data_IF_169892230376
#
_entry.id   IF_169892230376
#
_cell.length_a   1.000
_cell.length_b   1.000
_cell.length_c   1.000
_cell.angle_alpha   90.00
_cell.angle_beta   90.00
_cell.angle_gamma   90.00
#
_symmetry.space_group_name_H-M   'P 1'
#
loop_
_entity.id
_entity.type
_entity.pdbx_description
1 polymer ?
#
# COMPACT_ATOMS: atom_id res chain seq x y z
N UNK A 1 -113.65 2.65 33.57
CA UNK A 1 -113.34 1.73 33.61
C UNK A 1 -112.73 1.04 31.71
N UNK A 2 -112.25 1.12 31.60
CA UNK A 2 -111.39 0.26 30.51
C UNK A 2 -112.24 -0.76 29.98
N UNK A 3 -112.87 -1.26 28.70
CA UNK A 3 -114.09 -2.52 28.44
C UNK A 3 -113.17 -3.53 27.62
N UNK A 4 -112.85 -4.21 28.22
CA UNK A 4 -111.62 -5.35 28.10
C UNK A 4 -112.04 -6.41 26.80
N UNK A 5 -112.79 -6.24 26.70
CA UNK A 5 -114.15 -6.88 25.87
C UNK A 5 -113.26 -6.60 23.94
N UNK A 6 -113.71 -4.54 24.41
CA UNK A 6 -113.42 -4.30 23.09
C UNK A 6 -111.83 -4.16 23.06
N UNK A 7 -111.10 -4.07 23.98
CA UNK A 7 -109.63 -3.95 23.89
C UNK A 7 -109.23 -5.21 23.29
N UNK A 8 -109.80 -6.63 23.46
CA UNK A 8 -109.76 -7.72 22.98
C UNK A 8 -110.10 -8.03 21.36
N UNK A 9 -110.67 -7.57 21.64
CA UNK A 9 -111.79 -7.06 20.01
C UNK A 9 -110.79 -6.60 19.03
N UNK A 10 -110.18 -5.58 19.39
CA UNK A 10 -109.19 -4.60 18.91
C UNK A 10 -107.78 -5.25 18.70
N UNK A 11 -107.17 -6.17 19.90
CA UNK A 11 -105.86 -6.91 19.51
C UNK A 11 -106.29 -7.84 18.32
N UNK A 12 -107.13 -8.71 18.73
CA UNK A 12 -107.50 -9.35 17.48
C UNK A 12 -107.35 -8.82 16.10
N UNK A 13 -108.42 -8.55 16.01
CA UNK A 13 -108.53 -7.42 14.44
C UNK A 13 -107.50 -6.77 13.89
N UNK A 14 -106.15 -6.86 15.01
CA UNK A 14 -104.58 -6.09 14.53
C UNK A 14 -103.73 -7.23 14.61
N UNK A 15 -104.20 -8.13 14.99
CA UNK A 15 -103.46 -9.85 14.56
C UNK A 15 -102.60 -9.92 13.41
N UNK A 16 -103.66 -9.59 12.26
CA UNK A 16 -103.34 -9.85 10.62
C UNK A 16 -102.65 -8.95 10.29
N UNK A 17 -102.74 -7.85 10.78
CA UNK A 17 -101.80 -6.57 10.06
C UNK A 17 -100.18 -6.83 11.10
N UNK A 18 -100.42 -6.87 12.30
CA UNK A 18 -98.78 -7.01 13.13
C UNK A 18 -98.13 -8.68 12.26
N UNK A 19 -98.96 -9.97 12.00
CA UNK A 19 -98.42 -10.75 10.98
C UNK A 19 -97.78 -10.33 9.71
N UNK A 20 -98.50 -9.60 8.77
CA UNK A 20 -97.70 -8.83 7.69
C UNK A 20 -96.83 -8.36 8.21
N UNK A 21 -96.61 -6.97 9.22
CA UNK A 21 -95.57 -6.38 9.09
C UNK A 21 -94.29 -7.20 9.66
N UNK A 22 -94.57 -8.01 10.26
CA UNK A 22 -93.81 -9.55 10.90
C UNK A 22 -92.82 -10.13 9.44
N UNK A 23 -93.57 -10.29 8.75
CA UNK A 23 -93.38 -11.04 7.26
C UNK A 23 -92.49 -10.10 6.71
N UNK A 24 -93.03 -8.98 6.46
CA UNK A 24 -92.47 -7.46 5.74
C UNK A 24 -91.06 -7.71 6.24
N UNK A 25 -90.66 -7.61 7.74
CA UNK A 25 -89.71 -7.29 8.13
C UNK A 25 -88.65 -8.41 8.13
N UNK A 26 -89.16 -10.02 8.11
CA UNK A 26 -88.51 -10.77 7.67
C UNK A 26 -87.91 -10.77 6.35
N UNK A 27 -88.85 -10.94 5.81
CA UNK A 27 -88.36 -10.71 4.25
C UNK A 27 -87.65 -8.89 3.59
N UNK A 28 -87.58 -8.28 4.47
CA UNK A 28 -86.79 -7.37 4.55
C UNK A 28 -84.96 -7.81 5.10
N UNK A 29 -85.32 -8.56 5.89
CA UNK A 29 -83.91 -8.66 6.76
C UNK A 29 -83.13 -9.82 6.01
N UNK A 30 -84.03 -10.64 5.54
CA UNK A 30 -83.19 -11.53 4.73
C UNK A 30 -82.77 -10.72 3.67
N UNK A 31 -83.44 -10.40 2.57
CA UNK A 31 -82.62 -9.50 1.67
C UNK A 31 -81.31 -8.78 2.00
N UNK A 32 -81.42 -8.55 3.44
CA UNK A 32 -80.32 -7.57 3.60
C UNK A 32 -79.37 -8.19 3.96
N UNK A 33 -79.71 -9.46 4.78
CA UNK A 33 -78.46 -10.31 5.32
C UNK A 33 -77.77 -11.15 3.68
N UNK A 34 -78.48 -11.58 2.51
CA UNK A 34 -78.16 -11.88 1.85
C UNK A 34 -77.30 -10.78 0.56
N UNK A 35 -77.83 -9.56 0.74
CA UNK A 35 -76.56 -8.06 0.15
C UNK A 35 -75.60 -8.32 0.75
N UNK A 36 -75.51 -8.39 2.38
CA UNK A 36 -73.96 -7.94 2.89
C UNK A 36 -73.63 -9.23 2.48
N UNK A 37 -74.22 -10.64 2.66
CA UNK A 37 -73.36 -12.09 2.07
C UNK A 37 -72.45 -11.67 1.06
N UNK A 38 -72.97 -11.24 -0.21
CA UNK A 38 -72.89 -11.24 -1.49
C UNK A 38 -71.78 -9.89 -0.90
N UNK A 39 -71.63 -8.78 -0.97
CA UNK A 39 -70.82 -7.83 -0.74
C UNK A 39 -69.92 -8.27 -0.07
N UNK A 40 -69.57 -9.38 0.67
CA UNK A 40 -68.19 -9.64 1.95
C UNK A 40 -67.92 -10.90 0.90
N UNK A 41 -68.45 -11.82 0.30
CA UNK A 41 -67.99 -12.62 -0.58
C UNK A 41 -67.15 -12.03 -1.89
N UNK A 42 -67.52 -10.81 -2.46
CA UNK A 42 -66.82 -9.95 -3.22
C UNK A 42 -65.63 -9.39 -2.78
N UNK A 43 -65.85 -8.52 -1.91
CA UNK A 43 -64.56 -8.10 -1.16
C UNK A 43 -63.58 -9.29 -0.35
N UNK A 44 -64.04 -10.26 0.26
CA UNK A 44 -62.96 -11.13 0.32
C UNK A 44 -62.60 -11.73 -0.78
N UNK A 45 -63.15 -11.93 -1.94
CA UNK A 45 -62.42 -12.74 -3.46
C UNK A 45 -61.73 -11.52 -4.16
N UNK A 46 -61.65 -10.33 -4.04
CA UNK A 46 -60.86 -9.29 -4.10
C UNK A 46 -59.72 -9.73 -3.59
N UNK A 47 -59.54 -9.10 -1.99
CA UNK A 47 -58.76 -9.14 -1.27
C UNK A 47 -58.08 -10.51 -1.61
N UNK A 48 -58.66 -11.84 -1.45
CA UNK A 48 -57.53 -13.00 -1.84
C UNK A 48 -57.07 -12.75 -2.99
N UNK A 49 -57.13 -12.11 -4.04
CA UNK A 49 -56.86 -11.98 -5.73
C UNK A 49 -55.66 -11.03 -5.60
N UNK A 50 -55.56 -9.33 -4.93
CA UNK A 50 -54.65 -8.84 -4.80
C UNK A 50 -53.78 -9.52 -3.93
N UNK A 51 -54.29 -10.32 -2.59
CA UNK A 51 -52.63 -10.79 -1.87
C UNK A 51 -52.42 -11.63 -2.40
N UNK A 52 -52.79 -12.70 -3.56
CA UNK A 52 -52.31 -13.23 -4.36
C UNK A 52 -51.08 -12.84 -5.08
N UNK A 53 -51.59 -12.07 -5.74
CA UNK A 53 -50.55 -11.17 -6.79
C UNK A 53 -49.62 -10.41 -5.99
N UNK A 54 -49.56 -9.85 -5.04
CA UNK A 54 -48.52 -9.70 -4.20
C UNK A 54 -47.68 -10.64 -3.71
N UNK A 55 -48.24 -11.78 -3.28
CA UNK A 55 -47.36 -12.96 -3.23
C UNK A 55 -46.29 -13.64 -3.81
N UNK A 56 -47.02 -13.55 -5.13
CA UNK A 56 -46.31 -13.88 -6.69
C UNK A 56 -45.42 -13.00 -6.54
N UNK A 57 -45.11 -11.89 -6.63
CA UNK A 57 -44.43 -10.70 -7.17
C UNK A 57 -43.37 -10.57 -5.91
N UNK A 58 -43.65 -11.05 -4.61
CA UNK A 58 -42.86 -11.42 -3.57
C UNK A 58 -41.85 -12.40 -3.94
N UNK A 59 -42.45 -13.32 -4.22
CA UNK A 59 -41.72 -14.89 -4.49
C UNK A 59 -40.73 -14.90 -5.85
N UNK A 60 -40.98 -14.04 -6.64
CA UNK A 60 -39.74 -13.75 -8.05
C UNK A 60 -39.02 -12.67 -7.31
N UNK A 61 -39.08 -12.03 -6.68
CA UNK A 61 -38.48 -11.04 -6.00
C UNK A 61 -37.21 -11.60 -5.26
N UNK A 62 -37.79 -12.62 -4.44
CA UNK A 62 -37.06 -13.23 -3.72
C UNK A 62 -35.99 -14.35 -4.71
N UNK A 63 -36.71 -14.87 -5.66
CA UNK A 63 -35.64 -15.58 -6.24
C UNK A 63 -34.94 -15.00 -7.01
N UNK A 64 -35.29 -13.54 -7.84
CA UNK A 64 -34.06 -12.89 -7.89
C UNK A 64 -33.10 -12.37 -6.99
N UNK A 65 -33.70 -12.47 -6.13
CA UNK A 65 -32.42 -11.98 -5.05
C UNK A 65 -31.54 -13.05 -4.70
N UNK A 66 -32.09 -14.40 -4.62
CA UNK A 66 -31.13 -15.67 -4.58
C UNK A 66 -30.26 -15.91 -5.14
N UNK A 67 -30.55 -15.48 -6.52
CA UNK A 67 -29.07 -15.72 -8.00
C UNK A 67 -28.31 -14.72 -7.59
N UNK A 68 -28.91 -13.34 -7.49
CA UNK A 68 -27.69 -12.25 -7.10
C UNK A 68 -27.13 -12.84 -5.96
N UNK A 69 -27.32 -13.40 -4.99
CA UNK A 69 -26.36 -13.73 -3.77
C UNK A 69 -25.36 -14.82 -4.25
N UNK A 70 -26.12 -16.21 -5.10
CA UNK A 70 -24.73 -17.09 -5.67
C UNK A 70 -24.01 -16.56 -6.48
N UNK A 71 -24.41 -14.98 -7.57
CA UNK A 71 -23.36 -14.88 -8.43
C UNK A 71 -22.45 -13.93 -7.32
N UNK A 72 -22.39 -13.06 -6.42
CA UNK A 72 -21.78 -12.55 -5.65
C UNK A 72 -21.01 -13.38 -4.81
N UNK A 73 -21.34 -14.36 -4.35
CA UNK A 73 -20.32 -15.67 -3.74
C UNK A 73 -19.40 -16.24 -4.63
N UNK A 74 -19.92 -16.05 -5.70
CA UNK A 74 -18.95 -16.60 -6.71
C UNK A 74 -17.86 -15.48 -7.33
N UNK A 75 -18.40 -14.30 -7.51
CA UNK A 75 -17.42 -13.22 -7.56
C UNK A 75 -16.59 -13.17 -6.63
N UNK A 76 -16.86 -13.29 -4.95
CA UNK A 76 -15.75 -13.27 -4.01
C UNK A 76 -14.69 -14.19 -3.96
N UNK A 77 -15.47 -15.60 -4.49
CA UNK A 77 -14.29 -16.51 -4.31
C UNK A 77 -13.32 -16.71 -5.34
N UNK A 78 -13.64 -15.58 -6.76
CA UNK A 78 -12.51 -15.53 -7.57
C UNK A 78 -11.90 -14.12 -7.42
N UNK A 79 -12.00 -13.38 -6.36
CA UNK A 79 -11.49 -12.87 -5.82
C UNK A 79 -10.62 -12.80 -4.71
N UNK A 80 -10.72 -13.38 -3.97
CA UNK A 80 -9.82 -13.95 -2.94
C UNK A 80 -8.78 -15.07 -3.89
N UNK A 81 -9.61 -16.01 -4.82
CA UNK A 81 -8.55 -16.66 -5.65
C UNK A 81 -7.29 -15.89 -5.94
N UNK A 82 -7.58 -14.62 -6.45
CA UNK A 82 -6.82 -13.66 -6.89
C UNK A 82 -5.96 -13.14 -6.24
N UNK A 83 -6.51 -12.45 -4.91
CA UNK A 83 -5.44 -11.89 -4.18
C UNK A 83 -4.78 -13.10 -3.26
N UNK A 84 -4.82 -14.41 -3.37
CA UNK A 84 -4.08 -15.42 -2.78
C UNK A 84 -3.10 -15.88 -3.60
N UNK A 85 -3.07 -15.36 -5.11
CA UNK A 85 -2.13 -15.57 -6.13
C UNK A 85 -1.21 -14.55 -6.41
N UNK A 86 -1.57 -12.94 -5.87
CA UNK A 86 -0.85 -11.64 -5.80
C UNK A 86 0.21 -11.85 -4.93
N UNK A 87 -0.61 -12.21 -3.60
CA UNK A 87 0.43 -12.49 -2.39
C UNK A 87 1.73 -13.44 -3.22
N UNK A 88 1.48 -14.79 -3.21
CA UNK A 88 2.60 -15.15 -3.57
C UNK A 88 3.37 -14.91 -4.75
N UNK A 89 2.90 -14.18 -5.83
CA UNK A 89 3.81 -13.19 -6.36
C UNK A 89 4.70 -12.08 -6.00
N UNK A 90 3.99 -11.66 -4.48
CA UNK A 90 4.58 -10.30 -4.22
C UNK A 90 5.80 -11.37 -3.05
N UNK A 91 5.42 -12.26 -2.49
CA UNK A 91 6.65 -12.66 -1.90
C UNK A 91 7.61 -13.46 -2.92
N UNK A 92 7.53 -14.26 -4.08
CA UNK A 92 8.32 -14.56 -5.25
C UNK A 92 9.26 -13.24 -5.42
N UNK A 93 8.59 -12.05 -5.71
CA UNK A 93 9.54 -10.71 -5.73
C UNK A 93 10.21 -10.49 -4.73
N UNK A 94 9.60 -9.95 -3.78
CA UNK A 94 10.56 -9.39 -2.84
C UNK A 94 11.81 -10.18 -2.42
N UNK A 95 11.76 -11.73 -2.54
CA UNK A 95 13.30 -12.81 -2.75
C UNK A 95 14.02 -12.43 -4.10
N UNK A 96 13.29 -12.60 -4.89
CA UNK A 96 14.28 -11.83 -6.11
C UNK A 96 14.76 -10.72 -6.15
N UNK A 97 14.00 -9.34 -5.38
CA UNK A 97 14.64 -8.11 -5.30
C UNK A 97 15.77 -8.48 -4.19
N UNK A 98 15.87 -9.23 -2.79
CA UNK A 98 17.11 -9.28 -2.11
C UNK A 98 17.80 -9.84 -2.67
N UNK A 99 17.57 -11.06 -3.53
CA UNK A 99 18.58 -11.75 -4.21
C UNK A 99 19.46 -10.68 -5.28
N UNK A 100 18.78 -9.69 -5.77
CA UNK A 100 19.26 -8.66 -7.05
C UNK A 100 20.40 -7.51 -5.69
N UNK A 101 19.65 -6.79 -4.81
CA UNK A 101 19.89 -6.12 -3.79
C UNK A 101 21.56 -7.12 -3.38
N UNK A 102 21.64 -8.05 -2.91
CA UNK A 102 22.73 -8.80 -2.26
C UNK A 102 23.83 -8.94 -3.45
N UNK A 103 23.39 -9.38 -4.86
CA UNK A 103 24.26 -9.27 -5.65
C UNK A 103 24.97 -7.94 -6.11
N UNK A 104 24.37 -7.13 -5.94
CA UNK A 104 24.84 -5.79 -6.14
C UNK A 104 26.14 -5.24 -5.26
N UNK A 105 25.65 -5.36 -3.93
CA UNK A 105 26.30 -5.43 -3.07
C UNK A 105 27.68 -6.17 -3.16
N UNK A 106 27.73 -7.09 -3.63
CA UNK A 106 28.77 -8.44 -3.47
C UNK A 106 29.52 -7.87 -4.74
N UNK A 107 29.01 -7.17 -5.96
CA UNK A 107 29.40 -6.41 -6.92
C UNK A 107 30.30 -5.67 -6.67
N UNK A 108 29.56 -4.49 -5.80
CA UNK A 108 30.36 -3.61 -5.21
C UNK A 108 31.51 -3.78 -4.84
N UNK A 109 31.64 -4.74 -3.56
CA UNK A 109 32.49 -5.07 -3.03
C UNK A 109 34.06 -5.64 -3.65
N UNK A 110 33.41 -6.67 -4.79
CA UNK A 110 34.80 -7.15 -5.69
C UNK A 110 35.08 -6.00 -6.27
N UNK A 111 34.64 -5.15 -7.22
CA UNK A 111 34.99 -3.98 -7.91
C UNK A 111 36.03 -3.22 -6.90
N UNK A 112 35.62 -2.61 -5.65
CA UNK A 112 36.53 -2.06 -5.34
C UNK A 112 38.17 -2.54 -4.15
N UNK A 113 37.83 -3.91 -4.44
CA UNK A 113 38.76 -5.10 -4.42
C UNK A 113 39.66 -5.15 -5.75
N UNK A 114 38.91 -5.25 -6.59
CA UNK A 114 39.64 -4.91 -8.45
C UNK A 114 40.56 -3.80 -7.86
N UNK A 115 40.11 -2.63 -7.84
CA UNK A 115 39.97 -1.38 -8.22
C UNK A 115 41.25 -0.98 -7.25
N UNK A 116 41.22 -1.29 -6.10
CA UNK A 116 42.40 -0.79 -4.51
C UNK A 116 43.56 -1.96 -5.17
N UNK A 117 43.30 -3.16 -5.45
CA UNK A 117 44.79 -4.23 -6.54
C UNK A 117 45.38 -3.65 -7.46
N UNK A 118 44.74 -3.09 -8.47
CA UNK A 118 45.31 -2.49 -9.66
C UNK A 118 46.07 -1.08 -9.41
N UNK A 119 45.07 -0.26 -8.46
CA UNK A 119 45.30 0.80 -8.31
C UNK A 119 47.09 0.54 -7.73
N UNK A 120 47.25 -0.66 -6.65
CA UNK A 120 48.62 -0.85 -5.68
C UNK A 120 49.69 -1.35 -7.11
N UNK A 121 49.57 -2.20 -7.57
CA UNK A 121 50.11 -2.72 -9.04
C UNK A 121 50.51 -1.54 -9.83
N UNK A 122 49.52 -0.87 -10.40
CA UNK A 122 50.16 0.78 -11.28
C UNK A 122 51.01 1.62 -10.26
N UNK A 123 50.73 1.92 -8.98
CA UNK A 123 51.67 2.99 -8.22
C UNK A 123 52.73 1.65 -8.03
N UNK A 124 53.09 0.49 -7.80
CA UNK A 124 54.05 -0.28 -7.60
C UNK A 124 54.93 0.11 -9.41
N UNK A 125 54.26 -0.01 -10.60
CA UNK A 125 54.95 -0.03 -11.58
C UNK A 125 54.99 1.32 -11.93
N UNK A 126 54.53 2.28 -11.02
CA UNK A 126 55.04 3.91 -11.34
C UNK A 126 54.16 4.61 -12.88
N UNK A 127 53.43 3.85 -12.66
CA UNK A 127 51.78 4.37 -13.63
C UNK A 127 51.14 5.43 -13.16
N UNK A 128 50.65 5.21 -11.65
CA UNK A 128 50.27 6.59 -10.67
C UNK A 128 51.49 7.26 -9.84
N UNK A 129 50.93 8.70 -10.51
CA UNK A 129 52.47 9.36 -10.06
C UNK A 129 51.62 10.68 -9.14
N UNK A 130 52.45 11.76 -8.48
CA UNK A 130 52.07 12.39 -7.62
C UNK A 130 51.09 13.55 -9.02
N UNK A 131 51.59 13.98 -9.77
CA UNK A 131 50.43 14.78 -10.73
C UNK A 131 49.26 14.27 -11.25
N UNK A 132 49.26 12.76 -11.09
CA UNK A 132 48.02 12.26 -11.46
C UNK A 132 47.00 12.46 -10.33
N UNK A 133 47.59 12.04 -8.95
CA UNK A 133 46.58 12.80 -7.69
C UNK A 133 46.60 13.58 -7.75
N UNK A 134 47.67 14.80 -8.22
CA UNK A 134 46.94 16.29 -7.97
C UNK A 134 45.48 16.79 -8.60
N UNK A 135 45.71 16.14 -10.07
CA UNK A 135 44.65 16.35 -10.87
C UNK A 135 42.87 15.46 -10.36
N UNK A 136 43.29 14.67 -9.82
CA UNK A 136 42.06 13.94 -9.49
C UNK A 136 41.82 15.22 -8.04
N UNK A 137 42.71 15.41 -7.25
CA UNK A 137 42.53 16.05 -6.22
C UNK A 137 41.63 17.84 -6.45
N UNK A 138 42.16 18.41 -7.72
CA UNK A 138 41.50 19.04 -8.43
C UNK A 138 40.42 19.03 -8.57
N UNK A 139 39.65 18.16 -9.71
CA UNK A 139 38.17 17.42 -9.75
C UNK A 139 37.36 17.31 -8.25
N UNK A 140 38.21 16.31 -7.69
CA UNK A 140 37.39 16.59 -6.27
C UNK A 140 36.80 17.65 -5.86
N UNK A 141 37.72 18.90 -5.30
CA UNK A 141 37.78 20.00 -4.50
C UNK A 141 36.83 20.63 -5.29
N UNK A 142 36.78 20.74 -6.61
CA UNK A 142 35.90 21.92 -7.67
C UNK A 142 33.92 20.62 -7.06
N UNK A 143 34.38 19.67 -7.45
CA UNK A 143 32.88 19.17 -7.34
C UNK A 143 32.10 18.25 -5.91
N UNK A 144 33.23 18.90 -4.77
CA UNK A 144 32.59 18.96 -3.18
C UNK A 144 31.34 18.96 -2.94
N UNK A 145 30.05 18.16 -2.81
CA UNK A 145 28.59 18.35 -2.60
C UNK A 145 28.79 19.28 -1.48
N UNK A 146 27.63 19.92 -1.49
CA UNK A 146 27.50 20.85 -0.05
C UNK A 146 27.15 19.88 0.87
N UNK A 147 27.58 20.43 2.36
CA UNK A 147 27.11 19.73 3.56
C UNK A 147 25.87 19.47 3.68
N UNK A 148 24.76 18.61 4.02
CA UNK A 148 23.24 18.69 4.75
C UNK A 148 22.78 17.67 5.68
N UNK A 149 22.59 18.14 6.62
CA UNK A 149 21.85 17.07 7.42
C UNK A 149 22.66 16.75 8.52
N UNK A 150 23.18 15.30 8.51
CA UNK A 150 23.21 14.06 9.54
C UNK A 150 24.01 13.40 9.62
N UNK A 151 24.77 13.07 8.49
CA UNK A 151 26.34 12.12 8.39
C UNK A 151 27.31 12.98 7.67
N UNK A 152 27.04 13.71 6.75
CA UNK A 152 28.01 14.59 5.92
C UNK A 152 27.48 16.20 6.49
N UNK A 153 27.91 16.72 7.72
CA UNK A 153 27.76 17.97 8.10
C UNK A 153 28.62 18.90 7.57
N UNK A 154 28.43 20.11 7.92
CA UNK A 154 29.74 21.22 7.75
C UNK A 154 31.28 21.00 7.83
N UNK A 155 30.94 20.43 9.02
CA UNK A 155 32.50 20.26 9.89
C UNK A 155 33.11 18.98 9.21
N UNK A 156 32.57 17.64 8.37
CA UNK A 156 32.94 16.54 7.97
C UNK A 156 33.79 17.62 6.45
N UNK A 157 32.54 18.04 5.59
CA UNK A 157 32.85 19.02 4.81
C UNK A 157 34.52 20.14 4.37
N UNK A 158 34.17 20.67 5.51
CA UNK A 158 35.31 21.06 6.05
C UNK A 158 36.82 20.59 5.85
N UNK A 159 36.45 19.47 6.95
CA UNK A 159 37.69 18.30 7.10
C UNK A 159 38.28 17.95 5.67
N UNK A 160 36.90 17.83 5.10
CA UNK A 160 37.30 16.89 3.72
C UNK A 160 37.99 17.96 2.52
N UNK A 161 37.85 19.01 2.70
CA UNK A 161 38.53 20.24 1.61
C UNK A 161 40.29 20.55 2.03
N UNK A 162 40.03 20.89 3.57
CA UNK A 162 41.47 20.30 4.26
C UNK A 162 42.68 19.60 3.83
N UNK A 163 41.85 18.39 4.22
CA UNK A 163 42.75 17.06 3.43
C UNK A 163 42.77 17.05 2.15
N UNK A 164 41.84 17.25 1.36
CA UNK A 164 42.10 17.85 -0.19
C UNK A 164 43.13 18.84 -0.41
N UNK A 165 43.50 19.94 0.45
CA UNK A 165 44.42 20.91 0.17
C UNK A 165 45.92 20.33 0.44
N UNK A 166 45.84 19.42 1.57
CA UNK A 166 47.42 18.87 1.71
C UNK A 166 48.42 18.66 0.36
N UNK A 167 49.34 18.77 0.21
CA UNK A 167 50.11 18.53 -0.57
C UNK A 167 50.49 16.66 -0.40
N UNK A 168 50.25 16.05 -1.70
CA UNK A 168 50.66 14.84 -1.57
C UNK A 168 51.43 14.11 -1.20
N UNK A 169 52.52 14.73 -0.70
CA UNK A 169 54.31 14.31 -0.47
C UNK A 169 53.98 14.35 1.05
N UNK A 170 53.08 15.34 1.33
CA UNK A 170 52.50 15.47 2.99
C UNK A 170 51.74 14.52 4.00
N UNK A 171 51.00 13.76 2.97
CA UNK A 171 50.12 12.77 3.38
C UNK A 171 50.67 11.65 4.24
N UNK A 172 49.44 10.97 5.12
CA UNK A 172 50.06 10.16 5.98
C UNK A 172 49.46 8.79 6.22
N UNK A 173 49.51 8.04 6.63
CA UNK A 173 48.51 6.76 6.63
C UNK A 173 47.00 7.37 7.50
N UNK A 174 47.08 8.17 8.70
CA UNK A 174 46.36 8.85 9.51
C UNK A 174 45.16 9.50 8.84
N UNK A 175 45.80 10.39 7.81
CA UNK A 175 45.37 11.36 6.63
C UNK A 175 44.08 10.33 5.60
N UNK A 176 44.97 9.37 5.35
CA UNK A 176 43.92 8.44 4.28
C UNK A 176 43.07 7.88 5.45
N UNK A 177 43.05 7.51 6.61
CA UNK A 177 42.30 6.94 7.48
C UNK A 177 40.98 7.70 7.74
N UNK A 178 41.09 9.12 7.65
CA UNK A 178 40.39 10.43 7.66
C UNK A 178 39.94 10.28 6.75
N UNK A 179 40.41 10.65 5.52
CA UNK A 179 38.98 10.57 4.55
C UNK A 179 38.25 9.18 3.80
N UNK A 180 38.90 8.39 4.45
CA UNK A 180 38.20 6.94 4.70
C UNK A 180 36.59 7.11 5.24
N UNK A 181 37.04 7.75 6.52
CA UNK A 181 36.17 7.58 7.34
C UNK A 181 35.01 8.71 7.04
N UNK A 182 35.22 9.85 6.38
CA UNK A 182 34.24 11.06 5.60
C UNK A 182 34.08 10.45 4.26
N UNK A 183 34.60 9.61 3.26
CA UNK A 183 33.94 8.87 2.90
C UNK A 183 32.64 8.15 2.56
N UNK A 184 33.08 7.33 4.30
CA UNK A 184 31.94 6.43 4.80
C UNK A 184 31.25 7.68 5.48
N UNK A 185 30.98 8.55 5.86
CA UNK A 185 29.97 9.41 6.21
C UNK A 185 29.38 9.92 4.97
N UNK A 186 29.67 10.10 3.59
CA UNK A 186 29.26 10.56 2.45
C UNK A 186 28.41 8.89 1.86
N UNK A 187 28.88 7.81 1.91
CA UNK A 187 28.24 6.81 2.02
C UNK A 187 26.42 6.73 2.24
N UNK A 188 27.05 7.08 3.42
CA UNK A 188 25.78 6.60 5.12
C UNK A 188 24.92 7.63 4.40
N UNK A 189 25.18 8.98 4.36
CA UNK A 189 24.53 9.96 3.86
C UNK A 189 23.57 9.75 2.40
N UNK A 190 24.37 9.36 1.65
CA UNK A 190 23.71 9.00 0.58
C UNK A 190 23.30 7.77 0.25
N UNK A 191 22.96 6.91 0.68
CA UNK A 191 21.90 5.54 1.06
C UNK A 191 20.81 6.30 1.76
N UNK A 192 20.96 6.62 3.23
CA UNK A 192 19.94 7.48 3.89
C UNK A 192 18.89 8.53 3.11
N UNK A 193 19.47 9.09 2.13
CA UNK A 193 18.76 10.49 1.53
C UNK A 193 18.50 10.48 0.24
N UNK A 194 19.03 9.27 -0.28
CA UNK A 194 19.24 9.35 -1.66
C UNK A 194 19.84 10.14 -2.53
N UNK A 195 20.66 11.10 -2.13
CA UNK A 195 21.73 12.41 -2.73
C UNK A 195 22.42 11.70 -3.92
N UNK A 196 21.76 12.06 -4.80
CA UNK A 196 22.67 11.97 -6.33
C UNK A 196 23.91 12.52 -6.39
N UNK A 197 24.10 13.32 -5.84
CA UNK A 197 25.49 14.30 -5.60
C UNK A 197 26.64 13.63 -4.84
N UNK A 198 25.92 13.00 -4.12
CA UNK A 198 26.93 12.26 -2.71
C UNK A 198 26.83 10.93 -3.60
N UNK A 199 26.19 10.25 -4.03
CA UNK A 199 26.29 8.85 -4.84
C UNK A 199 27.22 8.91 -6.00
N UNK A 200 27.06 9.99 -6.96
CA UNK A 200 28.40 10.27 -7.92
C UNK A 200 30.07 10.98 -7.02
N UNK A 201 29.80 11.36 -6.01
CA UNK A 201 31.30 12.01 -5.25
C UNK A 201 31.73 10.78 -5.10
N UNK A 202 31.16 9.85 -4.57
CA UNK A 202 31.65 8.99 -2.96
C UNK A 202 32.73 7.65 -4.19
N UNK A 203 32.36 7.50 -5.43
CA UNK A 203 33.23 6.70 -6.23
C UNK A 203 34.87 7.18 -6.69
N UNK A 204 34.45 8.58 -6.48
CA UNK A 204 35.68 9.32 -7.42
C UNK A 204 36.29 9.98 -5.87
N UNK A 205 36.23 10.33 -4.34
CA UNK A 205 37.00 10.00 -3.22
C UNK A 205 37.51 8.78 -2.90
N UNK A 206 37.16 7.81 -3.28
CA UNK A 206 37.21 6.77 -3.12
C UNK A 206 38.65 6.35 -4.16
N UNK A 207 38.47 6.71 -5.55
CA UNK A 207 39.73 6.43 -6.07
C UNK A 207 40.99 7.46 -5.44
N UNK A 208 40.29 8.32 -5.15
CA UNK A 208 41.68 9.49 -5.02
C UNK A 208 42.30 8.74 -3.92
N UNK A 209 41.77 8.24 -2.63
CA UNK A 209 41.79 7.34 -1.43
C UNK A 209 42.86 6.54 -2.07
N UNK A 210 42.88 5.54 -2.84
CA UNK A 210 43.28 4.40 -3.35
C UNK A 210 44.33 4.63 -3.91
N UNK A 211 44.80 6.15 -5.10
CA UNK A 211 45.89 6.29 -5.24
C UNK A 211 46.69 7.19 -4.27
N UNK A 212 46.42 7.97 -3.48
CA UNK A 212 46.92 8.32 -1.81
C UNK A 212 47.88 6.93 -1.36
N UNK A 213 46.61 6.10 -1.00
CA UNK A 213 47.50 4.40 -0.30
C UNK A 213 48.87 4.38 -0.98
N UNK A 214 48.42 4.12 -2.66
CA UNK A 214 49.45 3.06 -3.45
C UNK A 214 50.66 4.18 -3.28
N UNK A 215 50.37 5.66 -3.53
CA UNK A 215 51.69 6.17 -3.60
C UNK A 215 52.71 6.21 -2.30
N UNK A 216 52.22 6.48 -1.04
CA UNK A 216 52.08 5.96 0.04
C UNK A 216 53.11 4.67 0.56
N UNK A 217 52.65 3.68 -0.14
CA UNK A 217 53.33 2.56 0.30
C UNK A 217 54.57 2.30 -1.03
N UNK A 218 54.70 2.81 -1.86
CA UNK A 218 55.58 3.03 -2.60
C UNK A 218 56.68 3.95 -2.21
N UNK A 219 56.46 4.81 -1.81
CA UNK A 219 57.36 5.80 -0.58
C UNK A 219 57.61 5.27 0.48
N UNK A 220 57.29 4.11 1.39
CA UNK A 220 57.36 2.85 1.91
C UNK A 220 58.63 2.50 1.74
N UNK A 221 58.43 1.48 0.44
CA UNK A 221 59.27 0.32 -0.38
C UNK A 221 60.53 0.90 -0.38
N UNK A 222 60.34 2.10 -1.47
CA UNK A 222 61.36 3.18 -1.42
C UNK A 222 62.62 3.09 -0.28
N UNK A 223 62.20 3.83 0.67
CA UNK A 223 62.78 3.73 2.12
C UNK A 223 63.23 2.74 2.52
N UNK A 224 62.60 1.99 2.47
CA UNK A 224 63.04 0.30 2.92
C UNK A 224 64.21 0.11 2.01
N UNK A 225 63.95 -0.39 0.90
CA UNK A 225 65.19 -0.20 0.23
C UNK A 225 66.62 0.39 -0.04
N UNK A 226 66.36 1.38 0.43
CA UNK A 226 67.51 2.43 0.72
C UNK A 226 68.00 2.28 2.09
N UNK A 227 67.34 1.62 3.18
CA UNK A 227 67.62 1.34 4.62
C UNK A 227 68.32 0.47 4.13
N UNK A 228 68.14 -0.67 3.35
CA UNK A 228 69.04 -2.03 3.37
C UNK A 228 70.07 -2.04 2.25
N UNK A 229 70.33 -1.50 1.39
CA UNK A 229 71.96 -0.89 0.62
C UNK A 229 72.58 -0.12 1.19
N UNK A 230 72.78 0.43 2.64
CA UNK A 230 73.59 0.60 3.63
C UNK A 230 73.90 0.31 4.93
#
# INVERSE_FOLDING_TARGET
MVNVDVVISSLIAQAPLVAAAVIVLYYSLDRKIEDVKNKLSKEIDSVRGELGGRIDSLKEHIHGLETRVENLEGRVDRIENRISNLERRIDVLETRVGEVARGLLEFREAFYSYQNTLIDFLAAKGVVTEPEAVLLRGSLKTLAPAARSRYYTEEVRKRLLDLLDKEIRDYTWEDVAELEKIAEAIDREARETGREDLIKYYPKLMMYIAIVKGLLRRREMEKKEKQTKE
#
